data_IF_472075957474
#
_entry.id   IF_472075957474
#
_cell.length_a   1.000
_cell.length_b   1.000
_cell.length_c   1.000
_cell.angle_alpha   90.00
_cell.angle_beta   90.00
_cell.angle_gamma   90.00
#
_symmetry.space_group_name_H-M   'P 1'
#
loop_
_entity.id
_entity.type
_entity.pdbx_description
1 polymer ?
#
# COMPACT_ATOMS: atom_id res chain seq x y z
N UNK A 1 4.16 21.29 -8.61
CA UNK A 1 2.70 21.32 -8.34
C UNK A 1 1.78 20.50 -8.82
N UNK A 2 2.02 19.19 -8.18
CA UNK A 2 1.07 18.17 -8.89
C UNK A 2 -0.17 18.43 -9.32
N UNK A 3 -0.31 18.84 -10.48
CA UNK A 3 -2.33 18.99 -11.11
C UNK A 3 -3.23 18.48 -10.65
N UNK A 4 -4.30 18.85 -10.02
CA UNK A 4 -5.62 18.04 -9.21
C UNK A 4 -6.04 16.50 -10.50
N UNK A 5 -5.99 17.03 -11.72
CA UNK A 5 -6.73 15.94 -12.52
C UNK A 5 -5.40 14.39 -12.85
N UNK A 6 -4.37 15.08 -12.64
CA UNK A 6 -3.44 14.05 -12.78
C UNK A 6 -3.41 13.26 -11.57
N UNK A 7 -3.88 13.58 -10.44
CA UNK A 7 -4.05 12.66 -9.16
C UNK A 7 -5.29 11.51 -9.19
N UNK A 8 -6.47 12.15 -9.42
CA UNK A 8 -7.33 12.10 -9.84
C UNK A 8 -7.92 10.61 -11.48
N UNK A 9 -6.69 10.92 -12.27
CA UNK A 9 -6.33 9.70 -13.00
C UNK A 9 -5.15 8.62 -12.17
N UNK A 10 -4.57 9.30 -11.98
CA UNK A 10 -4.27 7.67 -11.20
C UNK A 10 -4.90 7.21 -9.92
N UNK A 11 -5.72 7.86 -9.39
CA UNK A 11 -6.27 7.50 -8.53
C UNK A 11 -7.48 6.07 -9.65
N UNK A 12 -7.96 6.43 -10.54
CA UNK A 12 -8.82 6.35 -11.39
C UNK A 12 -7.99 4.77 -11.61
N UNK A 13 -6.42 4.68 -12.39
CA UNK A 13 -5.39 4.12 -12.77
C UNK A 13 -5.18 2.91 -10.97
N UNK A 14 -5.37 3.51 -10.02
CA UNK A 14 -5.07 2.21 -8.84
C UNK A 14 -6.50 1.49 -9.06
N UNK A 15 -7.69 2.03 -8.74
CA UNK A 15 -8.73 1.33 -9.00
C UNK A 15 -9.18 0.12 -10.17
N UNK A 16 -8.93 0.67 -11.25
CA UNK A 16 -8.82 -0.66 -12.18
C UNK A 16 -7.85 -1.47 -12.31
N UNK A 17 -6.61 -0.74 -11.47
CA UNK A 17 -5.06 -2.22 -11.34
C UNK A 17 -4.11 -2.06 -12.27
N UNK A 18 -4.41 -0.68 -13.56
CA UNK A 18 -3.15 -0.18 -14.15
C UNK A 18 -1.87 0.19 -13.09
N UNK A 19 -2.48 0.53 -11.73
CA UNK A 19 -1.16 1.20 -11.35
C UNK A 19 -1.71 0.35 -9.71
N UNK A 20 -0.18 -0.09 -8.95
CA UNK A 20 -0.03 -0.49 -7.90
C UNK A 20 0.53 0.82 -6.85
N UNK A 21 0.10 0.56 -5.43
CA UNK A 21 0.45 1.43 -4.57
C UNK A 21 0.86 0.77 -3.33
N UNK A 22 1.92 0.92 -2.79
CA UNK A 22 2.63 1.02 -1.69
C UNK A 22 2.12 1.27 -0.25
N UNK A 23 2.22 1.40 0.81
CA UNK A 23 1.64 1.50 2.16
C UNK A 23 2.45 2.70 2.30
N UNK A 24 3.84 3.42 1.74
CA UNK A 24 3.90 4.40 1.73
C UNK A 24 3.69 5.37 0.72
N UNK A 25 2.96 5.01 0.12
CA UNK A 25 1.81 5.77 -0.46
C UNK A 25 2.72 5.96 -2.16
N UNK A 26 3.87 5.24 -2.52
CA UNK A 26 4.28 5.39 -3.59
C UNK A 26 3.40 4.53 -4.53
N UNK A 27 3.60 5.15 -6.38
CA UNK A 27 2.54 4.05 -7.25
C UNK A 27 3.60 3.69 -8.15
N UNK A 28 3.33 3.13 -9.15
CA UNK A 28 4.37 2.68 -9.54
C UNK A 28 3.07 1.45 -11.02
N UNK A 29 3.32 1.81 -12.23
CA UNK A 29 2.72 0.60 -14.03
C UNK A 29 3.74 -0.07 -13.79
N UNK A 30 4.69 -0.77 -12.85
CA UNK A 30 5.45 -1.60 -13.80
C UNK A 30 4.52 -2.75 -12.36
N UNK A 31 4.58 -3.97 -13.38
CA UNK A 31 3.98 -5.50 -11.85
C UNK A 31 5.62 -5.72 -10.95
N UNK A 32 6.59 -6.16 -12.07
CA UNK A 32 7.51 -6.26 -11.03
C UNK A 32 7.87 -5.69 -9.64
N UNK A 33 7.58 -4.14 -9.81
CA UNK A 33 7.93 -3.61 -9.06
C UNK A 33 6.72 -3.31 -7.63
N UNK A 34 5.32 -3.13 -8.47
CA UNK A 34 4.49 -3.70 -7.51
C UNK A 34 4.53 -5.23 -6.65
N UNK A 35 4.97 -6.23 -7.55
CA UNK A 35 5.01 -7.50 -6.86
C UNK A 35 6.31 -7.23 -5.32
N UNK A 36 7.23 -6.40 -5.76
CA UNK A 36 8.46 -5.81 -4.98
C UNK A 36 8.08 -5.40 -3.97
N UNK A 37 6.88 -4.34 -4.06
CA UNK A 37 6.64 -3.57 -2.97
C UNK A 37 5.64 -4.53 -1.92
N UNK A 38 4.84 -4.98 -2.40
CA UNK A 38 3.81 -6.17 -1.80
C UNK A 38 4.21 -7.08 -1.06
N UNK A 39 5.57 -7.76 -1.32
CA UNK A 39 6.61 -8.60 -0.58
C UNK A 39 7.04 -7.66 0.67
N UNK A 40 7.19 -6.45 0.34
CA UNK A 40 8.04 -6.16 1.80
C UNK A 40 6.75 -5.42 2.71
N UNK A 41 5.52 -4.81 1.98
CA UNK A 41 4.40 -5.20 2.85
C UNK A 41 3.84 -6.29 3.79
N UNK A 42 4.25 -7.27 3.35
CA UNK A 42 3.95 -8.69 4.33
C UNK A 42 4.84 -8.77 4.99
N UNK A 43 6.07 -8.66 4.91
CA UNK A 43 7.12 -8.66 5.68
C UNK A 43 6.70 -7.77 6.82
N UNK A 44 6.83 -6.53 6.60
CA UNK A 44 6.60 -5.62 7.79
C UNK A 44 5.35 -5.86 8.47
N UNK A 45 3.63 -5.70 7.56
CA UNK A 45 2.52 -6.72 8.66
C UNK A 45 2.87 -7.36 9.24
N UNK A 46 4.13 -9.08 9.04
CA UNK A 46 4.05 -10.01 9.59
C UNK A 46 5.26 -9.39 10.78
N UNK A 47 6.16 -8.29 10.93
CA UNK A 47 7.19 -7.97 11.86
C UNK A 47 6.13 -7.35 12.92
N UNK A 48 5.00 -6.45 12.25
CA UNK A 48 3.91 -5.62 13.18
C UNK A 48 2.78 -6.40 13.87
N UNK A 49 2.61 -7.42 13.65
CA UNK A 49 1.66 -8.76 13.97
C UNK A 49 2.52 -9.62 15.36
N UNK A 50 3.84 -9.29 14.62
CA UNK A 50 5.22 -10.23 16.12
C UNK A 50 5.06 -8.71 17.03
N UNK A 51 5.39 -7.78 16.61
CA UNK A 51 5.17 -6.75 17.72
C UNK A 51 3.81 -6.30 18.69
N UNK A 52 2.88 -7.37 17.81
CA UNK A 52 1.37 -7.06 18.65
C UNK A 52 0.84 -5.56 18.43
N UNK A 53 1.26 -4.96 17.61
CA UNK A 53 0.97 -3.92 16.72
C UNK A 53 -0.53 -3.89 16.09
N UNK A 54 -0.91 -5.12 15.03
CA UNK A 54 -1.51 -5.32 14.49
C UNK A 54 -2.23 -6.62 15.34
N UNK A 55 -3.94 -6.75 15.37
CA UNK A 55 -4.28 -8.26 15.26
C UNK A 55 -5.69 -7.05 15.96
N UNK A 56 -6.31 -8.46 16.31
CA UNK A 56 -7.41 -7.86 16.79
C UNK A 56 -7.32 -7.69 18.49
N UNK A 57 -7.54 -5.70 18.44
CA UNK A 57 -6.87 -5.32 19.81
C UNK A 57 -7.86 -5.84 20.44
N UNK A 58 -7.15 -6.05 21.63
CA UNK A 58 -7.17 -6.97 23.36
C UNK A 58 -7.87 -5.94 23.58
N UNK A 59 -9.15 -5.02 23.68
CA UNK A 59 -9.77 -4.02 24.32
C UNK A 59 -9.06 -4.07 25.70
N UNK A 60 -8.78 -2.74 26.04
CA UNK A 60 -8.33 -2.00 27.41
C UNK A 60 -9.41 -1.83 28.28
N UNK A 61 -9.46 -2.66 29.55
CA UNK A 61 -10.36 -2.54 30.38
C UNK A 61 -10.83 -1.13 31.11
#
# INVERSE_FOLDING_TARGET
MTNPEQNGQQERALETGELYQDAEGRRTGDPRAGAAHADSEADRNAEHLARGEVGPGVPEQ
#
